data_IF_345530837404
#
_entry.id   IF_345530837404
#
_cell.length_a   1.000
_cell.length_b   1.000
_cell.length_c   1.000
_cell.angle_alpha   90.00
_cell.angle_beta   90.00
_cell.angle_gamma   90.00
#
_symmetry.space_group_name_H-M   'P 1'
#
loop_
_entity.id
_entity.type
_entity.pdbx_description
1 polymer ?
#
# COMPACT_ATOMS: atom_id res chain seq x y z
N UNK A 1 20.13 -54.59 5.53
CA UNK A 1 20.22 -53.87 3.84
C UNK A 1 19.04 -52.76 3.37
N UNK A 2 17.63 -53.31 3.86
CA UNK A 2 16.35 -52.17 3.40
C UNK A 2 16.43 -51.24 4.07
N UNK A 3 16.43 -51.02 6.06
CA UNK A 3 15.86 -50.11 6.22
C UNK A 3 16.98 -48.89 6.35
N UNK A 4 18.20 -48.91 5.51
CA UNK A 4 18.75 -48.11 5.45
C UNK A 4 18.49 -46.66 4.45
N UNK A 5 17.91 -47.53 3.49
CA UNK A 5 17.57 -46.85 1.88
C UNK A 5 16.53 -45.73 2.63
N UNK A 6 14.94 -46.69 3.14
CA UNK A 6 14.49 -46.08 3.50
C UNK A 6 14.25 -44.30 4.55
N UNK A 7 15.30 -44.57 5.57
CA UNK A 7 15.52 -43.48 6.20
C UNK A 7 16.07 -42.51 5.28
N UNK A 8 17.35 -42.78 4.16
CA UNK A 8 17.79 -41.40 3.33
C UNK A 8 16.11 -40.24 2.66
N UNK A 9 15.65 -41.82 1.89
CA UNK A 9 14.19 -41.23 1.30
C UNK A 9 13.59 -40.50 2.51
N UNK A 10 13.19 -40.98 3.17
CA UNK A 10 12.37 -39.55 4.34
C UNK A 10 13.46 -38.89 4.60
N UNK A 11 14.30 -38.77 5.17
CA UNK A 11 14.96 -36.99 5.23
C UNK A 11 14.94 -36.29 3.91
N UNK A 12 15.16 -37.04 2.58
CA UNK A 12 14.96 -36.20 1.50
C UNK A 12 13.83 -35.23 1.61
N UNK A 13 12.59 -35.85 1.83
CA UNK A 13 11.13 -35.46 1.62
C UNK A 13 10.82 -34.81 2.74
N UNK A 14 11.77 -35.05 3.78
CA UNK A 14 11.12 -34.08 5.05
C UNK A 14 12.27 -32.63 5.03
N UNK A 15 13.34 -33.05 3.65
CA UNK A 15 13.75 -31.58 3.67
C UNK A 15 13.04 -30.63 2.95
N UNK A 16 12.58 -31.12 1.47
CA UNK A 16 12.31 -31.00 0.68
C UNK A 16 10.79 -30.32 1.45
N UNK A 17 9.77 -30.71 1.78
CA UNK A 17 8.82 -30.02 2.94
C UNK A 17 9.38 -29.11 3.51
N UNK A 18 10.05 -28.97 4.19
CA UNK A 18 11.01 -28.04 4.55
C UNK A 18 11.25 -26.51 4.29
N UNK A 19 11.87 -26.85 3.01
CA UNK A 19 12.06 -25.99 1.85
C UNK A 19 11.01 -25.66 1.18
N UNK A 20 9.98 -26.42 1.20
CA UNK A 20 8.86 -25.91 0.60
C UNK A 20 8.00 -24.58 1.32
N UNK A 21 8.10 -24.84 2.96
CA UNK A 21 7.53 -24.17 3.94
C UNK A 21 7.85 -22.93 4.09
N UNK A 22 9.80 -22.79 3.63
CA UNK A 22 10.31 -21.97 4.33
C UNK A 22 9.92 -20.81 3.15
N UNK A 23 10.01 -21.58 1.40
CA UNK A 23 9.88 -20.88 0.64
C UNK A 23 8.73 -20.28 0.25
N UNK A 24 7.41 -21.18 0.76
CA UNK A 24 6.29 -19.81 1.20
C UNK A 24 6.06 -19.01 1.62
N UNK A 25 6.18 -19.14 2.91
CA UNK A 25 6.49 -18.06 3.86
C UNK A 25 7.68 -16.65 3.34
N UNK A 26 8.68 -17.01 2.58
CA UNK A 26 9.64 -15.76 1.97
C UNK A 26 8.46 -15.34 0.50
N UNK A 27 7.62 -16.21 0.10
CA UNK A 27 6.81 -15.46 -0.88
C UNK A 27 5.65 -14.82 -0.14
N UNK A 28 4.88 -15.35 0.88
CA UNK A 28 4.02 -14.63 1.41
C UNK A 28 4.29 -13.05 2.22
N UNK A 29 5.44 -13.09 2.32
CA UNK A 29 6.41 -12.23 3.30
C UNK A 29 6.50 -11.12 2.25
N UNK A 30 6.79 -11.60 0.73
CA UNK A 30 7.08 -10.34 -0.38
C UNK A 30 5.83 -10.14 -0.75
N UNK A 31 4.75 -10.69 -1.05
CA UNK A 31 3.49 -10.38 -1.50
C UNK A 31 2.86 -9.03 -0.52
N UNK A 32 2.78 -9.77 1.05
CA UNK A 32 2.43 -8.62 1.98
C UNK A 32 3.51 -7.48 1.91
N UNK A 33 4.61 -7.58 1.53
CA UNK A 33 5.36 -6.20 1.31
C UNK A 33 5.35 -5.50 0.24
N UNK A 34 5.03 -5.95 -1.06
CA UNK A 34 4.81 -5.69 -2.49
C UNK A 34 3.03 -5.05 -2.32
N UNK A 35 1.87 -5.63 -1.26
CA UNK A 35 0.47 -4.93 -1.21
C UNK A 35 0.89 -3.57 -0.40
N UNK A 36 1.63 -3.81 0.95
CA UNK A 36 1.94 -2.71 1.92
C UNK A 36 2.16 -1.59 1.20
N UNK A 37 3.66 -1.74 0.11
CA UNK A 37 4.17 -0.84 -0.41
C UNK A 37 3.26 -0.26 -1.57
N UNK A 38 2.49 -0.76 -2.09
CA UNK A 38 1.18 -0.29 -2.67
C UNK A 38 0.01 0.52 -1.92
N UNK A 39 -0.22 -0.31 -1.24
CA UNK A 39 -1.47 0.19 0.26
C UNK A 39 -0.87 1.66 0.87
N UNK A 40 0.55 1.98 1.18
CA UNK A 40 0.87 2.97 1.27
C UNK A 40 0.66 4.30 0.17
N UNK A 41 -0.79 5.01 0.49
CA UNK A 41 -1.47 5.67 -0.81
C UNK A 41 -0.47 5.89 -1.41
N UNK A 42 -1.00 5.91 -3.32
CA UNK A 42 -0.73 7.04 -3.59
C UNK A 42 -1.53 8.15 -3.84
N UNK A 43 -0.97 8.54 -2.27
CA UNK A 43 -1.67 10.08 -1.82
C UNK A 43 -1.26 11.18 -3.05
N UNK A 44 -1.82 11.16 -3.74
CA UNK A 44 -1.93 12.88 -4.29
C UNK A 44 -1.48 14.04 -3.61
N UNK A 45 -0.35 15.05 -4.07
CA UNK A 45 0.38 15.74 -3.53
C UNK A 45 -0.97 16.68 -2.81
N UNK A 46 -1.42 16.55 -1.71
CA UNK A 46 -1.95 17.61 -1.31
C UNK A 46 -1.40 19.18 -1.41
N UNK A 47 -2.18 20.25 -1.74
CA UNK A 47 -1.60 21.36 -2.02
C UNK A 47 -2.54 22.51 -1.29
N UNK A 48 -2.03 23.23 -0.76
CA UNK A 48 -2.48 24.60 0.23
C UNK A 48 -3.78 24.95 -1.15
N UNK A 49 -4.49 26.00 -0.37
CA UNK A 49 -5.39 26.43 -1.84
C UNK A 49 -4.99 27.36 -2.38
N UNK A 50 -3.97 27.85 -1.81
CA UNK A 50 -3.04 29.37 -2.83
C UNK A 50 -2.81 28.10 -4.05
N UNK A 51 -1.86 27.02 -3.39
CA UNK A 51 -1.03 26.54 -4.93
C UNK A 51 -1.82 25.60 -5.41
N UNK A 52 -2.93 25.52 -5.05
CA UNK A 52 -4.07 24.70 -5.95
C UNK A 52 -4.66 26.02 -6.80
N UNK A 53 -4.95 26.98 -6.68
CA UNK A 53 -5.15 28.00 -7.20
C UNK A 53 -4.28 28.56 -7.94
N UNK A 54 -3.10 28.49 -8.21
CA UNK A 54 -1.66 28.91 -9.12
C UNK A 54 -2.02 27.40 -10.32
N UNK A 55 -2.07 26.78 -9.82
CA UNK A 55 -2.12 25.22 -10.89
C UNK A 55 -2.81 25.24 -11.52
N UNK A 56 -4.15 25.63 -11.20
CA UNK A 56 -5.77 25.30 -12.05
C UNK A 56 -5.81 27.41 -13.23
N UNK A 57 -4.92 28.29 -12.64
CA UNK A 57 -4.66 29.39 -13.29
C UNK A 57 -6.29 30.36 -12.75
N UNK A 58 -6.40 29.80 -11.44
CA UNK A 58 -7.87 30.18 -10.92
C UNK A 58 -7.66 31.57 -9.87
N UNK A 59 -8.00 31.78 -8.91
CA UNK A 59 -8.17 32.72 -7.21
C UNK A 59 -8.80 31.45 -6.21
N UNK A 60 -8.42 31.95 -5.04
CA UNK A 60 -8.58 30.88 -4.14
C UNK A 60 -10.25 31.50 -3.67
N UNK A 61 -10.51 32.29 -3.86
CA UNK A 61 -12.33 32.68 -4.04
C UNK A 61 -12.66 31.76 -4.64
N UNK A 62 -12.67 31.69 -5.81
CA UNK A 62 -13.14 30.99 -7.07
C UNK A 62 -13.43 29.38 -6.61
N UNK A 63 -11.99 28.90 -5.78
CA UNK A 63 -12.17 27.48 -5.10
C UNK A 63 -13.25 27.30 -4.37
N UNK A 64 -13.42 28.51 -3.41
CA UNK A 64 -14.07 28.34 -2.15
C UNK A 64 -15.41 28.42 -2.67
N UNK A 65 -16.04 29.33 -3.46
CA UNK A 65 -17.40 29.54 -4.38
C UNK A 65 -17.51 27.97 -4.69
N UNK A 66 -16.94 27.13 -5.34
CA UNK A 66 -17.17 26.23 -6.51
C UNK A 66 -17.38 25.18 -5.12
N UNK A 67 -16.26 25.01 -4.33
CA UNK A 67 -16.65 24.17 -2.93
C UNK A 67 -17.80 24.35 -2.05
N UNK A 68 -18.59 25.76 -1.66
CA UNK A 68 -20.08 26.07 -1.69
C UNK A 68 -21.10 26.19 -2.35
N UNK A 69 -20.69 25.98 -3.57
CA UNK A 69 -21.90 25.49 -4.50
C UNK A 69 -21.80 24.08 -4.68
N UNK A 70 -21.12 23.09 -3.85
CA UNK A 70 -21.00 21.43 -4.41
C UNK A 70 -20.66 21.13 -5.63
N UNK A 71 -19.76 21.71 -6.34
CA UNK A 71 -19.21 21.54 -7.29
C UNK A 71 -17.96 21.27 -7.38
N UNK A 72 -17.29 21.16 -6.11
CA UNK A 72 -16.17 20.30 -5.34
C UNK A 72 -16.11 20.02 -4.44
N UNK A 73 -15.56 18.58 -3.68
CA UNK A 73 -15.49 18.38 -2.66
C UNK A 73 -15.47 19.07 -1.61
N UNK A 74 -15.84 18.97 -0.12
CA UNK A 74 -15.54 19.42 1.08
C UNK A 74 -14.00 19.44 1.31
N UNK A 75 -13.63 20.32 1.95
CA UNK A 75 -11.93 20.00 2.05
C UNK A 75 -11.84 19.23 3.24
N UNK A 76 -10.85 17.97 3.31
CA UNK A 76 -10.54 17.67 4.59
C UNK A 76 -9.77 18.19 5.48
N UNK A 77 -10.73 18.63 6.93
CA UNK A 77 -9.99 19.23 7.89
C UNK A 77 -8.98 18.53 9.05
N UNK A 78 -7.90 18.78 8.95
CA UNK A 78 -6.85 17.77 10.18
C UNK A 78 -7.41 18.53 11.67
N UNK A 79 -7.38 18.02 12.33
CA UNK A 79 -7.40 18.43 13.86
C UNK A 79 -7.43 19.38 14.04
N UNK A 80 -6.91 20.74 13.99
CA UNK A 80 -6.61 21.91 14.18
C UNK A 80 -7.62 22.67 13.01
N UNK A 81 -8.93 22.01 12.45
CA UNK A 81 -9.34 22.88 11.77
C UNK A 81 -9.02 23.40 10.37
N UNK A 82 -7.41 23.13 10.00
CA UNK A 82 -7.05 23.71 9.15
C UNK A 82 -6.61 22.71 7.98
N UNK A 83 -7.16 23.33 6.95
CA UNK A 83 -6.73 22.56 5.39
C UNK A 83 -5.90 22.16 5.15
#
# INVERSE_FOLDING_TARGET
MSTALDIEGTQDLVSVATLAARTSSVLEKLRDSARSARADDRREPTFTISKAAELVGRTAAAIRDAEKDGRLPEPVRGDNNRR
#
